data_IF_015119784433
#
_entry.id   IF_015119784433
#
_cell.length_a   1.000
_cell.length_b   1.000
_cell.length_c   1.000
_cell.angle_alpha   90.00
_cell.angle_beta   90.00
_cell.angle_gamma   90.00
#
_symmetry.space_group_name_H-M   'P 1'
#
loop_
_entity.id
_entity.type
_entity.pdbx_description
1 polymer ?
#
# COMPACT_ATOMS: atom_id res chain seq x y z
N UNK A 1 23.50 -29.42 -8.15
CA UNK A 1 23.38 -28.02 -8.06
C UNK A 1 22.07 -27.41 -8.40
N UNK A 2 21.22 -27.08 -7.67
CA UNK A 2 19.81 -26.61 -7.83
C UNK A 2 20.12 -24.82 -8.66
N UNK A 3 19.29 -24.64 -9.15
CA UNK A 3 19.10 -23.47 -9.93
C UNK A 3 18.40 -22.55 -8.75
N UNK A 4 18.50 -21.72 -7.37
CA UNK A 4 17.89 -21.07 -7.29
C UNK A 4 17.53 -19.87 -8.03
N UNK A 5 16.20 -19.78 -8.29
CA UNK A 5 15.27 -19.41 -9.20
C UNK A 5 15.61 -17.82 -8.82
N UNK A 6 16.19 -16.77 -9.64
CA UNK A 6 16.86 -15.89 -9.50
C UNK A 6 15.48 -14.75 -8.97
N UNK A 7 15.03 -14.17 -7.59
CA UNK A 7 13.83 -13.63 -7.80
C UNK A 7 13.28 -12.29 -8.30
N UNK A 8 12.65 -12.28 -9.45
CA UNK A 8 12.48 -11.30 -10.28
C UNK A 8 12.35 -9.89 -9.09
N UNK A 9 13.21 -9.29 -8.43
CA UNK A 9 12.53 -8.03 -7.32
C UNK A 9 11.94 -6.93 -7.72
N UNK A 10 11.85 -6.58 -8.71
CA UNK A 10 11.29 -5.46 -9.32
C UNK A 10 9.68 -5.79 -9.43
N UNK A 11 9.30 -7.13 -9.51
CA UNK A 11 7.79 -7.36 -9.54
C UNK A 11 7.48 -7.70 -8.20
N UNK A 12 7.97 -7.24 -7.05
CA UNK A 12 7.34 -7.10 -5.84
C UNK A 12 7.68 -5.51 -5.32
N UNK A 13 8.06 -4.67 -6.02
CA UNK A 13 8.14 -3.23 -5.36
C UNK A 13 7.55 -2.05 -5.90
N UNK A 14 6.79 -1.61 -5.32
CA UNK A 14 5.95 -0.23 -5.27
C UNK A 14 6.96 0.44 -5.04
N UNK A 15 7.29 1.46 -5.73
CA UNK A 15 8.39 2.56 -5.65
C UNK A 15 7.20 3.63 -4.86
N UNK A 16 7.85 4.22 -3.90
CA UNK A 16 6.73 5.30 -3.02
C UNK A 16 7.77 6.78 -3.00
N UNK A 17 6.50 7.60 -3.61
CA UNK A 17 6.92 9.07 -3.17
C UNK A 17 5.83 9.85 -2.81
N UNK A 18 5.56 9.92 -1.49
CA UNK A 18 4.08 10.35 -0.70
C UNK A 18 4.30 12.02 -0.34
N UNK A 19 6.16 12.48 -0.18
CA UNK A 19 6.02 13.48 0.06
C UNK A 19 5.07 15.16 -0.27
N UNK A 20 4.73 15.78 0.17
CA UNK A 20 4.49 16.95 0.11
C UNK A 20 5.45 18.14 -0.18
N UNK A 21 4.88 18.95 -1.30
CA UNK A 21 6.19 20.51 -1.17
C UNK A 21 6.87 20.48 -0.07
N UNK A 22 5.68 21.07 1.02
CA UNK A 22 6.28 21.54 2.56
C UNK A 22 6.89 20.43 3.24
N UNK A 23 6.75 18.91 3.01
CA UNK A 23 7.44 18.16 3.62
C UNK A 23 8.16 18.10 3.27
N UNK A 24 8.79 18.27 1.68
CA UNK A 24 10.07 17.68 0.68
C UNK A 24 11.15 19.24 1.07
N UNK A 25 10.75 20.19 1.64
CA UNK A 25 11.32 21.89 2.06
C UNK A 25 11.55 22.20 0.22
N UNK A 26 10.66 22.13 -0.64
CA UNK A 26 10.79 22.60 -2.07
C UNK A 26 9.59 23.35 -2.70
N UNK A 27 9.21 24.07 -3.62
CA UNK A 27 8.05 24.37 -4.27
C UNK A 27 7.56 23.54 -5.29
N UNK A 28 6.21 23.69 -5.66
CA UNK A 28 5.86 23.04 -5.90
C UNK A 28 5.72 22.35 -7.20
N UNK A 29 6.85 23.25 -8.07
CA UNK A 29 7.19 22.92 -9.32
C UNK A 29 8.35 21.99 -9.28
N UNK A 30 9.17 22.11 -8.49
CA UNK A 30 10.44 21.12 -8.07
C UNK A 30 9.48 19.95 -7.34
N UNK A 31 8.66 19.57 -6.84
CA UNK A 31 7.93 18.49 -6.06
C UNK A 31 7.36 17.30 -7.39
N UNK A 32 7.10 18.66 -8.57
CA UNK A 32 6.22 17.99 -9.36
C UNK A 32 7.93 17.09 -10.59
N UNK A 33 8.52 17.49 -10.38
CA UNK A 33 9.71 17.68 -11.64
C UNK A 33 10.20 16.33 -10.67
N UNK A 34 10.13 15.97 -9.11
CA UNK A 34 10.52 14.77 -8.75
C UNK A 34 9.43 13.79 -8.61
N UNK A 35 8.77 14.09 -9.03
CA UNK A 35 7.60 12.94 -8.73
C UNK A 35 7.60 12.01 -10.26
N UNK A 36 8.10 13.21 -11.44
CA UNK A 36 8.24 12.78 -12.53
C UNK A 36 9.45 12.08 -12.99
N UNK A 37 10.31 12.56 -12.10
CA UNK A 37 11.59 11.56 -12.37
C UNK A 37 11.09 9.94 -11.50
N UNK A 38 10.83 9.81 -10.64
CA UNK A 38 10.14 8.61 -10.00
C UNK A 38 9.69 7.83 -10.56
N UNK A 39 8.42 8.45 -11.42
CA UNK A 39 7.58 7.85 -12.58
C UNK A 39 8.25 6.89 -13.50
N UNK A 40 9.65 7.75 -14.27
CA UNK A 40 10.60 7.55 -15.03
C UNK A 40 11.11 6.20 -14.72
N UNK A 41 11.92 6.57 -13.26
CA UNK A 41 12.72 5.39 -13.36
C UNK A 41 11.47 4.06 -12.80
N UNK A 42 10.54 4.03 -12.06
CA UNK A 42 9.83 3.10 -11.75
C UNK A 42 9.23 2.37 -13.22
N UNK A 43 9.70 3.48 -14.39
CA UNK A 43 8.97 2.61 -16.00
C UNK A 43 10.05 2.04 -15.99
N UNK A 44 11.25 2.52 -16.24
CA UNK A 44 12.43 2.07 -16.65
C UNK A 44 12.70 0.68 -15.78
N UNK A 45 13.05 0.87 -14.55
CA UNK A 45 13.39 -0.52 -13.58
C UNK A 45 12.03 -1.43 -13.57
N UNK A 46 10.56 -1.25 -14.48
CA UNK A 46 9.80 -2.73 -14.46
C UNK A 46 9.35 -2.70 -13.49
N UNK A 47 9.24 -1.75 -12.21
CA UNK A 47 8.24 -2.01 -10.84
C UNK A 47 7.05 -2.46 -10.92
N UNK A 48 6.27 -2.71 -9.86
CA UNK A 48 5.30 -3.34 -10.05
C UNK A 48 4.25 -2.07 -9.75
N UNK A 49 4.41 -1.19 -9.36
CA UNK A 49 3.91 -0.13 -8.91
C UNK A 49 4.45 0.99 -8.50
N UNK A 50 3.97 2.18 -9.06
CA UNK A 50 4.59 3.54 -8.52
C UNK A 50 3.77 4.44 -7.55
N UNK A 51 3.90 4.60 -6.47
CA UNK A 51 2.65 4.96 -5.22
C UNK A 51 3.13 6.94 -4.80
N UNK A 52 2.08 7.21 -5.40
CA UNK A 52 2.39 8.53 -5.60
C UNK A 52 0.61 9.28 -4.80
N UNK A 53 1.03 10.66 -4.34
CA UNK A 53 -0.51 11.34 -4.00
C UNK A 53 -1.06 11.50 -5.43
N UNK A 54 -2.08 11.63 -5.13
CA UNK A 54 -3.67 11.42 -6.20
C UNK A 54 -3.76 12.78 -6.84
N UNK A 55 -2.99 13.62 -6.85
CA UNK A 55 -2.42 14.86 -7.49
C UNK A 55 -1.85 14.91 -9.27
N UNK A 56 -1.14 13.82 -8.73
CA UNK A 56 -0.02 13.41 -9.61
C UNK A 56 -0.70 12.20 -10.52
N UNK A 57 -1.75 11.42 -10.09
CA UNK A 57 -1.95 10.30 -11.10
C UNK A 57 -2.02 10.39 -12.87
N UNK A 58 -2.75 11.71 -13.11
CA UNK A 58 -2.86 12.09 -14.65
C UNK A 58 -1.68 11.75 -14.78
N UNK A 59 -0.78 12.32 -14.76
CA UNK A 59 0.61 12.66 -15.40
C UNK A 59 1.34 10.99 -15.63
N UNK A 60 1.33 10.47 -14.36
CA UNK A 60 1.90 9.12 -14.09
C UNK A 60 1.10 8.25 -15.51
N UNK A 61 -0.42 8.23 -15.23
CA UNK A 61 -0.94 7.55 -16.30
C UNK A 61 -0.47 8.03 -17.72
N UNK A 62 -0.03 9.56 -18.39
CA UNK A 62 0.49 9.96 -19.71
C UNK A 62 1.60 9.02 -19.51
N UNK A 63 2.62 9.48 -18.87
CA UNK A 63 4.17 8.76 -19.09
C UNK A 63 3.78 7.07 -18.83
N UNK A 64 3.27 6.74 -18.73
CA UNK A 64 3.24 5.20 -18.91
C UNK A 64 2.43 4.84 -20.39
N UNK A 65 1.04 5.23 -20.66
CA UNK A 65 0.82 5.17 -22.03
C UNK A 65 1.84 5.51 -22.87
N UNK A 66 2.24 6.74 -22.83
CA UNK A 66 3.44 7.24 -24.12
C UNK A 66 4.51 6.11 -23.90
N UNK A 67 5.00 5.23 -22.82
CA UNK A 67 6.15 4.56 -23.00
C UNK A 67 5.89 2.97 -23.31
N UNK A 68 4.65 2.83 -23.36
CA UNK A 68 3.52 1.39 -23.39
C UNK A 68 4.22 0.21 -22.43
N UNK A 69 4.57 1.05 -21.05
CA UNK A 69 4.88 0.20 -19.55
C UNK A 69 3.81 -0.77 -19.19
N UNK A 70 4.22 -1.51 -18.23
CA UNK A 70 2.89 -2.08 -17.17
C UNK A 70 2.84 -1.88 -15.88
N UNK A 71 3.47 -0.74 -15.90
CA UNK A 71 4.04 -0.14 -14.50
C UNK A 71 2.15 0.31 -13.93
N UNK A 72 2.21 -0.13 -13.03
CA UNK A 72 1.03 0.64 -12.22
C UNK A 72 0.86 2.00 -11.42
N UNK A 73 -0.13 2.59 -11.33
CA UNK A 73 -0.51 3.65 -10.41
C UNK A 73 -1.72 3.55 -9.80
N UNK A 74 -0.66 3.68 -8.53
CA UNK A 74 -1.27 3.64 -6.82
C UNK A 74 -1.45 5.17 -6.15
N UNK A 75 -2.10 4.93 -5.31
CA UNK A 75 -2.48 6.06 -3.92
C UNK A 75 -2.94 5.72 -3.47
N UNK A 76 -3.19 6.68 -2.04
CA UNK A 76 -3.00 6.50 -0.63
C UNK A 76 -4.35 6.96 -0.63
N UNK A 77 -5.33 6.84 0.45
CA UNK A 77 -6.66 7.78 0.77
C UNK A 77 -6.67 7.73 2.64
N UNK A 78 -7.15 8.90 3.52
CA UNK A 78 -6.88 9.33 4.48
C UNK A 78 -5.81 9.28 5.12
N UNK A 79 -4.51 9.88 4.20
CA UNK A 79 -2.99 9.42 4.86
C UNK A 79 -2.76 11.03 5.50
N UNK A 80 -2.18 10.61 6.10
CA UNK A 80 -1.63 9.40 6.88
C UNK A 80 -2.02 8.53 7.85
N UNK A 81 -3.23 9.45 8.39
CA UNK A 81 -3.92 9.34 10.00
C UNK A 81 -5.14 8.37 9.67
N UNK A 82 -5.93 8.11 8.92
CA UNK A 82 -6.50 6.93 8.48
C UNK A 82 -8.36 7.17 9.50
N UNK A 83 -8.54 8.49 10.01
CA UNK A 83 -9.59 9.18 10.96
C UNK A 83 -10.74 9.50 10.07
N UNK A 84 -11.29 9.66 8.86
CA UNK A 84 -11.69 10.35 8.29
C UNK A 84 -13.15 9.38 8.44
N UNK A 85 -14.35 10.15 8.55
CA UNK A 85 -15.59 9.64 7.84
C UNK A 85 -15.11 8.20 6.88
N UNK A 86 -16.26 7.59 6.69
CA UNK A 86 -16.23 6.58 5.80
C UNK A 86 -16.43 7.45 4.51
N UNK A 87 -17.60 7.58 4.06
CA UNK A 87 -18.50 8.33 3.54
C UNK A 87 -17.33 9.51 2.74
N UNK A 88 -16.23 9.82 3.15
CA UNK A 88 -15.29 10.82 2.79
C UNK A 88 -14.20 9.58 2.02
N UNK A 89 -13.53 9.12 2.76
CA UNK A 89 -12.55 7.94 2.02
C UNK A 89 -13.22 6.73 0.67
N UNK A 90 -14.36 7.16 0.74
CA UNK A 90 -15.23 6.54 -0.59
C UNK A 90 -15.01 7.60 -1.41
N UNK A 91 -15.40 8.43 -1.24
CA UNK A 91 -15.51 10.10 -1.91
C UNK A 91 -13.79 9.76 -2.96
N UNK A 92 -12.88 10.11 -1.11
CA UNK A 92 -11.45 10.53 -2.47
C UNK A 92 -11.16 8.99 -3.14
N UNK A 93 -11.21 7.71 -2.83
CA UNK A 93 -11.26 6.77 -3.51
C UNK A 93 -11.75 6.45 -4.69
N UNK A 94 -13.32 6.97 -4.53
CA UNK A 94 -13.76 7.12 -6.42
C UNK A 94 -12.96 8.24 -7.08
N UNK A 95 -12.61 9.03 -6.81
CA UNK A 95 -12.14 10.15 -7.64
C UNK A 95 -10.77 9.82 -7.93
N UNK A 96 -9.67 8.75 -7.13
CA UNK A 96 -8.75 8.25 -7.74
C UNK A 96 -9.07 7.06 -9.18
N UNK A 97 -9.68 6.48 -8.49
CA UNK A 97 -10.20 5.45 -9.50
C UNK A 97 -10.08 6.14 -10.82
N UNK A 98 -11.36 7.07 -10.92
CA UNK A 98 -11.50 7.88 -11.74
C UNK A 98 -10.55 8.73 -12.64
N UNK A 99 -9.77 9.25 -12.09
CA UNK A 99 -8.12 9.45 -12.14
C UNK A 99 -7.31 8.72 -13.14
N UNK A 100 -7.67 7.14 -12.77
CA UNK A 100 -6.56 6.07 -13.17
C UNK A 100 -6.05 5.24 -12.06
N UNK A 101 -5.76 5.73 -11.01
CA UNK A 101 -5.23 4.65 -10.02
C UNK A 101 -5.90 3.38 -10.03
N UNK A 102 -5.02 2.55 -9.79
CA UNK A 102 -5.13 1.05 -10.15
C UNK A 102 -5.03 0.40 -8.88
N UNK A 103 -4.10 0.78 -7.59
CA UNK A 103 -3.46 0.19 -6.40
C UNK A 103 -4.10 1.29 -5.79
N UNK A 104 -5.27 1.09 -4.67
CA UNK A 104 -5.57 2.00 -3.37
C UNK A 104 -5.44 1.45 -1.99
N UNK A 105 -4.31 2.18 -1.57
CA UNK A 105 -3.80 2.09 -0.16
C UNK A 105 -4.58 3.13 0.47
N UNK A 106 -5.64 2.02 1.47
CA UNK A 106 -6.18 3.21 2.54
C UNK A 106 -6.13 2.79 3.72
N UNK A 107 -5.68 3.71 4.64
CA UNK A 107 -5.48 3.97 6.21
C UNK A 107 -6.31 3.62 6.90
N UNK A 108 -6.02 2.14 7.66
CA UNK A 108 -7.46 2.17 8.34
C UNK A 108 -7.32 3.15 10.08
N UNK A 109 -8.71 3.01 10.08
CA UNK A 109 -8.73 3.87 12.13
C UNK A 109 -8.43 2.81 12.62
N UNK A 110 -7.47 2.52 12.70
CA UNK A 110 -6.37 1.84 14.10
C UNK A 110 -6.79 2.44 15.40
N UNK A 111 -6.90 3.10 15.46
CA UNK A 111 -7.53 4.33 17.01
C UNK A 111 -8.96 3.84 16.92
N UNK A 112 -10.32 3.54 16.23
CA UNK A 112 -11.05 2.92 15.92
C UNK A 112 -11.15 1.47 16.90
N UNK A 113 -10.16 0.70 16.02
CA UNK A 113 -10.46 -0.47 16.36
C UNK A 113 -9.90 -1.02 18.03
N UNK A 114 -8.86 0.22 18.37
CA UNK A 114 -8.15 -0.22 19.91
C UNK A 114 -9.46 0.31 20.41
N UNK A 115 -10.24 1.28 20.38
CA UNK A 115 -10.98 1.71 21.40
C UNK A 115 -12.78 0.79 20.94
N UNK A 116 -12.32 -0.29 20.38
CA UNK A 116 -13.56 -1.19 20.27
C UNK A 116 -15.05 -0.58 19.54
N UNK A 117 -14.91 0.30 18.64
CA UNK A 117 -15.68 0.85 17.64
C UNK A 117 -15.66 -0.20 16.33
N UNK A 118 -15.84 -0.85 16.18
CA UNK A 118 -15.83 -2.18 15.74
C UNK A 118 -17.02 -1.57 14.39
N UNK A 119 -18.17 -0.98 14.66
CA UNK A 119 -19.07 -0.97 13.52
C UNK A 119 -18.50 -0.15 12.48
N UNK A 120 -17.67 1.56 13.06
CA UNK A 120 -16.86 1.88 12.06
C UNK A 120 -16.09 1.50 11.38
N UNK A 121 -15.16 0.78 11.79
CA UNK A 121 -13.87 -0.36 11.51
C UNK A 121 -14.11 -1.03 10.20
N UNK A 122 -15.41 -1.92 10.94
CA UNK A 122 -15.81 -2.82 9.85
C UNK A 122 -16.76 -2.02 8.55
N UNK A 123 -17.52 -0.96 8.56
CA UNK A 123 -17.68 -0.08 7.61
C UNK A 123 -16.65 0.38 6.48
N UNK A 124 -15.86 1.40 7.08
CA UNK A 124 -14.44 1.24 6.19
C UNK A 124 -13.76 0.02 5.48
N UNK A 125 -13.35 -0.50 6.05
CA UNK A 125 -13.11 -2.04 5.55
C UNK A 125 -14.02 -2.50 4.11
N UNK A 126 -15.22 -2.31 4.58
CA UNK A 126 -16.24 -3.33 3.68
C UNK A 126 -16.24 -2.27 2.68
N UNK A 127 -16.62 -1.00 3.22
CA UNK A 127 -17.36 0.08 1.46
C UNK A 127 -15.62 0.13 0.54
N UNK A 128 -14.71 0.42 1.37
CA UNK A 128 -13.80 0.66 0.50
C UNK A 128 -12.70 0.02 -0.09
N UNK A 129 -13.53 -2.07 0.23
CA UNK A 129 -13.04 -2.84 -0.57
C UNK A 129 -14.15 -3.40 -1.58
N UNK A 130 -15.39 -3.38 -1.24
CA UNK A 130 -16.61 -3.27 -2.35
C UNK A 130 -16.17 -2.76 -3.51
N UNK A 131 -16.10 -0.86 -3.32
CA UNK A 131 -15.63 0.16 -4.11
C UNK A 131 -14.35 0.01 -5.02
N UNK A 132 -13.33 -0.70 -4.80
CA UNK A 132 -12.38 -0.88 -5.51
C UNK A 132 -12.21 -2.06 -6.14
N UNK A 133 -13.08 -3.60 -5.36
CA UNK A 133 -13.06 -4.36 -6.55
C UNK A 133 -14.23 -4.30 -7.25
N UNK A 134 -14.99 -3.90 -7.21
CA UNK A 134 -16.23 -3.52 -8.19
C UNK A 134 -15.49 -2.78 -9.28
N UNK A 135 -14.25 -2.05 -9.25
CA UNK A 135 -13.80 -1.13 -10.64
C UNK A 135 -12.33 -2.27 -10.99
N UNK A 136 -12.60 -3.46 -10.16
CA UNK A 136 -11.39 -4.44 -10.85
C UNK A 136 -10.06 -3.94 -10.66
N UNK A 137 -9.71 -3.25 -8.97
CA UNK A 137 -8.84 -2.84 -8.40
C UNK A 137 -8.33 -3.27 -7.52
N UNK A 138 -6.98 -2.69 -7.03
CA UNK A 138 -6.40 -3.74 -5.90
C UNK A 138 -6.27 -2.53 -4.65
N UNK A 139 -6.98 -3.40 -3.85
CA UNK A 139 -7.11 -2.58 -2.20
C UNK A 139 -5.91 -3.29 -1.19
N UNK A 140 -5.17 -2.04 -0.37
CA UNK A 140 -4.46 -2.57 0.65
C UNK A 140 -4.85 -1.82 1.67
N UNK A 141 -5.13 -2.46 2.76
CA UNK A 141 -5.19 -1.75 4.20
C UNK A 141 -4.09 -1.22 4.77
N UNK A 142 -3.82 -0.31 5.41
CA UNK A 142 -2.31 -0.02 5.89
C UNK A 142 -3.19 0.09 7.28
N UNK A 143 -2.46 -0.99 8.09
CA UNK A 143 -2.81 -1.17 10.08
C UNK A 143 -2.05 -0.38 10.65
N UNK A 144 -1.11 0.07 10.29
CA UNK A 144 0.27 0.95 11.19
C UNK A 144 0.64 0.28 12.10
N UNK A 145 1.29 -0.44 11.98
CA UNK A 145 1.74 -1.68 12.56
C UNK A 145 2.61 -0.84 14.21
N UNK A 146 3.38 0.09 14.00
CA UNK A 146 3.81 0.57 14.77
C UNK A 146 3.42 1.39 15.98
N UNK A 147 2.32 1.80 15.77
CA UNK A 147 0.74 2.06 17.04
C UNK A 147 0.24 0.88 17.28
N UNK A 148 0.81 -0.34 17.00
CA UNK A 148 -0.06 -1.59 17.74
C UNK A 148 0.77 -2.39 18.18
N UNK A 149 0.47 -3.29 19.02
CA UNK A 149 0.97 -4.23 19.74
C UNK A 149 1.18 -5.50 19.14
N UNK A 150 2.02 -6.66 19.08
CA UNK A 150 1.62 -7.77 18.47
C UNK A 150 0.38 -8.81 18.39
N UNK A 151 -0.06 -8.51 20.08
CA UNK A 151 -1.67 -9.06 19.85
C UNK A 151 -2.56 -8.34 18.86
N UNK A 152 -2.31 -7.23 18.90
CA UNK A 152 -3.63 -5.82 18.36
C UNK A 152 -3.30 -6.38 16.95
N UNK A 153 -1.68 -6.29 16.03
CA UNK A 153 -1.43 -6.31 14.96
C UNK A 153 -2.36 -8.04 14.52
N UNK A 154 -2.09 -8.93 15.30
CA UNK A 154 -2.72 -10.04 14.69
C UNK A 154 -4.44 -9.92 14.86
N UNK A 155 -5.17 -9.38 15.63
CA UNK A 155 -6.39 -9.18 16.17
C UNK A 155 -6.88 -8.51 14.85
N UNK A 156 -5.97 -7.38 14.54
CA UNK A 156 -6.91 -6.26 13.55
C UNK A 156 -6.83 -6.92 12.12
N UNK A 157 -5.56 -7.58 11.66
CA UNK A 157 -5.33 -8.31 10.91
C UNK A 157 -6.28 -9.73 10.67
N UNK A 158 -6.48 -10.04 11.81
CA UNK A 158 -7.54 -11.27 11.67
C UNK A 158 -8.92 -11.20 11.19
N UNK A 159 -9.46 -9.74 11.70
CA UNK A 159 -10.82 -8.86 11.37
C UNK A 159 -11.04 -8.74 9.95
N UNK A 160 -9.85 -7.94 9.50
CA UNK A 160 -9.72 -7.80 8.11
C UNK A 160 -9.81 -8.83 7.36
N UNK A 161 -9.14 -9.99 7.94
CA UNK A 161 -9.37 -10.78 6.79
C UNK A 161 -11.04 -11.89 6.80
N UNK A 162 -11.13 -11.76 8.12
CA UNK A 162 -12.89 -12.29 8.28
C UNK A 162 -13.77 -11.54 7.62
N UNK A 163 -13.80 -10.30 7.31
CA UNK A 163 -14.50 -9.05 7.07
C UNK A 163 -14.65 -9.50 4.94
N UNK A 164 -12.90 -9.59 4.94
CA UNK A 164 -12.68 -9.67 3.12
C UNK A 164 -13.13 -11.26 3.07
N UNK A 165 -12.94 -12.79 3.46
CA UNK A 165 -12.96 -13.34 2.82
C UNK A 165 -14.66 -13.90 3.08
N UNK A 166 -15.43 -13.24 4.04
CA UNK A 166 -17.02 -13.65 3.88
C UNK A 166 -17.23 -13.05 3.13
N UNK A 167 -17.05 -11.33 2.43
CA UNK A 167 -17.95 -10.48 2.14
C UNK A 167 -17.23 -10.57 0.46
N UNK A 168 -16.16 -10.85 0.14
CA UNK A 168 -15.70 -11.21 -1.14
C UNK A 168 -14.58 -12.46 -1.33
N UNK A 169 -15.28 -13.62 -1.19
CA UNK A 169 -14.00 -14.24 -1.11
C UNK A 169 -13.53 -15.09 -2.54
N UNK A 170 -14.62 -14.42 -3.51
CA UNK A 170 -13.99 -14.44 -4.98
C UNK A 170 -12.58 -13.55 -5.16
N UNK A 171 -12.52 -12.31 -4.48
CA UNK A 171 -11.26 -11.25 -4.91
C UNK A 171 -10.31 -10.94 -3.67
N UNK A 172 -10.64 -12.31 -2.83
CA UNK A 172 -9.66 -12.05 -1.20
C UNK A 172 -8.41 -11.97 -2.11
N UNK A 173 -7.81 -12.57 -2.93
CA UNK A 173 -6.40 -12.44 -3.36
C UNK A 173 -5.87 -11.10 -3.71
N UNK A 174 -7.09 -10.01 -4.02
CA UNK A 174 -6.59 -8.44 -4.53
C UNK A 174 -6.53 -8.06 -3.35
N UNK A 175 -6.54 -8.09 -2.08
CA UNK A 175 -6.88 -7.53 -0.98
C UNK A 175 -5.42 -7.67 -0.49
N UNK A 176 -5.05 -6.68 0.02
CA UNK A 176 -3.61 -6.70 0.91
C UNK A 176 -3.92 -6.02 2.96
N UNK A 177 -3.19 -6.28 3.58
CA UNK A 177 -2.93 -6.19 5.17
C UNK A 177 -1.40 -5.27 4.39
N UNK A 178 -1.41 -4.00 4.35
CA UNK A 178 -0.30 -3.85 4.91
C UNK A 178 0.33 -2.87 6.07
N UNK A 179 1.38 -2.76 6.23
CA UNK A 179 2.17 -2.51 7.25
C UNK A 179 1.64 -1.33 8.02
N UNK A 180 2.71 0.01 7.34
CA UNK A 180 2.55 0.77 7.99
C UNK A 180 2.81 2.07 6.80
N UNK A 181 2.05 3.01 6.73
CA UNK A 181 2.50 4.76 6.26
C UNK A 181 3.90 4.89 5.94
N UNK A 182 4.87 4.48 7.11
CA UNK A 182 6.00 4.88 7.44
C UNK A 182 6.02 6.64 7.79
N UNK A 183 5.00 7.21 8.28
CA UNK A 183 4.76 8.37 8.67
C UNK A 183 4.79 8.74 10.76
N UNK A 184 4.71 7.19 10.56
CA UNK A 184 4.11 6.79 11.98
C UNK A 184 5.83 6.93 13.34
N UNK A 185 6.27 7.91 13.56
CA UNK A 185 7.30 8.00 14.23
C UNK A 185 8.52 7.37 14.31
N UNK A 186 8.76 7.24 12.56
CA UNK A 186 10.24 6.91 12.09
C UNK A 186 9.89 4.88 12.14
N UNK A 187 8.33 4.48 12.51
CA UNK A 187 8.23 2.70 12.30
C UNK A 187 7.58 2.19 11.19
N UNK A 188 8.42 0.93 10.48
CA UNK A 188 8.25 0.99 9.29
C UNK A 188 7.93 -0.96 9.23
N UNK A 189 7.87 -1.73 8.38
CA UNK A 189 8.19 -2.73 8.16
C UNK A 189 8.74 -3.70 9.14
N UNK A 190 8.58 -4.45 9.77
CA UNK A 190 9.21 -5.76 10.64
C UNK A 190 9.15 -6.96 10.19
N UNK A 191 10.40 -7.92 10.01
CA UNK A 191 10.38 -9.34 9.51
C UNK A 191 8.84 -9.87 10.97
N UNK A 192 9.01 -9.65 12.14
CA UNK A 192 8.19 -10.14 13.02
C UNK A 192 6.62 -9.63 12.84
N UNK A 193 6.65 -8.39 12.55
CA UNK A 193 4.90 -8.03 12.14
C UNK A 193 4.47 -8.41 10.76
N UNK A 194 5.27 -8.89 9.83
CA UNK A 194 4.96 -9.63 8.53
C UNK A 194 4.40 -10.82 8.90
N UNK A 195 5.34 -12.03 9.63
CA UNK A 195 4.89 -12.80 10.06
C UNK A 195 3.76 -12.99 11.28
N UNK A 196 3.32 -11.98 11.75
CA UNK A 196 1.89 -12.00 12.94
C UNK A 196 0.63 -11.68 11.68
N UNK A 197 1.26 -11.10 10.70
CA UNK A 197 0.40 -10.40 10.09
C UNK A 197 -0.16 -11.88 9.28
N UNK A 198 1.11 -12.47 8.55
CA UNK A 198 0.89 -13.53 7.70
C UNK A 198 0.46 -15.01 8.49
N UNK A 199 0.34 -15.32 10.06
CA UNK A 199 -0.19 -16.42 10.65
C UNK A 199 -1.99 -16.06 10.92
N UNK A 200 -2.12 -15.18 10.11
CA UNK A 200 -3.95 -14.78 10.37
C UNK A 200 -4.96 -13.78 8.88
N UNK A 201 -4.12 -13.57 8.43
CA UNK A 201 -4.47 -13.13 6.74
C UNK A 201 -5.30 -14.13 5.95
N UNK A 202 -5.26 -15.37 6.22
CA UNK A 202 -5.80 -16.05 5.49
C UNK A 202 -5.58 -16.43 3.50
N UNK A 203 -6.10 -15.96 3.07
CA UNK A 203 -6.08 -15.39 1.50
C UNK A 203 -5.85 -14.16 1.00
N UNK A 204 -5.44 -13.39 1.84
CA UNK A 204 -5.34 -12.32 1.75
C UNK A 204 -3.61 -12.03 1.59
N UNK A 205 -3.30 -10.96 0.85
CA UNK A 205 -2.21 -10.30 0.09
C UNK A 205 -1.13 -9.79 1.36
N UNK A 206 -0.17 -9.68 1.66
CA UNK A 206 0.67 -8.81 2.50
C UNK A 206 1.63 -8.12 1.92
N UNK A 207 1.83 -6.74 2.08
CA UNK A 207 2.57 -5.47 1.33
C UNK A 207 3.43 -4.78 2.85
N UNK A 208 4.15 -5.44 2.38
CA UNK A 208 5.41 -4.55 3.63
C UNK A 208 5.77 -3.37 3.83
N UNK A 209 5.98 -2.06 4.13
CA UNK A 209 6.42 -1.23 3.79
C UNK A 209 6.75 -0.17 4.92
N UNK A 210 7.56 1.56 4.81
CA UNK A 210 8.27 1.65 5.55
C UNK A 210 9.82 1.28 5.64
N UNK A 211 10.61 1.87 6.06
CA UNK A 211 12.49 1.60 6.57
C UNK A 211 12.98 0.23 5.87
N UNK A 212 11.99 -0.28 4.59
CA UNK A 212 13.16 -0.74 3.66
C UNK A 212 13.78 -0.12 2.75
N UNK A 213 15.05 -0.84 2.71
CA UNK A 213 16.45 0.46 2.14
C UNK A 213 16.93 -0.36 1.39
N UNK A 214 17.20 -1.79 1.06
CA UNK A 214 18.33 -2.73 0.52
C UNK A 214 17.55 -4.10 0.35
N UNK A 215 18.35 -4.42 -0.58
CA UNK A 215 18.14 -5.78 -1.26
C UNK A 215 17.91 -7.32 0.10
N UNK A 216 18.38 -7.19 1.21
CA UNK A 216 18.47 -7.75 2.36
C UNK A 216 17.23 -7.71 2.95
N UNK A 217 17.52 -6.53 3.44
CA UNK A 217 15.83 -6.52 3.74
C UNK A 217 14.85 -6.74 2.92
N UNK A 218 14.55 -6.33 1.90
CA UNK A 218 13.79 -6.69 0.52
C UNK A 218 13.55 -8.27 0.84
N UNK A 219 14.42 -8.73 0.82
CA UNK A 219 14.43 -10.38 0.82
C UNK A 219 14.14 -11.13 2.08
N UNK A 220 14.04 -10.25 3.10
CA UNK A 220 13.37 -10.95 4.17
C UNK A 220 12.32 -10.55 4.14
N UNK A 221 11.92 -9.76 3.88
CA UNK A 221 10.03 -9.51 3.86
C UNK A 221 9.60 -10.46 3.55
N UNK A 222 9.85 -10.57 2.52
CA UNK A 222 9.26 -11.80 0.92
C UNK A 222 8.98 -13.14 1.95
N UNK A 223 10.63 -13.63 2.29
CA UNK A 223 10.14 -14.71 2.94
C UNK A 223 9.79 -14.78 4.47
N UNK A 224 9.01 -14.00 4.58
CA UNK A 224 8.02 -13.65 6.12
C UNK A 224 6.26 -14.01 5.62
N UNK A 225 6.60 -13.50 4.16
CA UNK A 225 5.35 -13.35 3.45
C UNK A 225 4.87 -12.57 2.82
N UNK A 226 5.35 -11.07 2.82
CA UNK A 226 4.93 -10.61 1.55
C UNK A 226 5.13 -10.80 0.31
N UNK A 227 4.19 -10.42 -0.37
CA UNK A 227 3.94 -10.15 -1.96
C UNK A 227 4.03 -8.59 -2.21
N UNK A 228 4.30 -7.64 -1.91
CA UNK A 228 4.75 -6.50 -2.30
C UNK A 228 5.39 -5.90 -1.23
N UNK A 229 6.07 -4.71 -1.83
CA UNK A 229 7.37 -4.23 -1.19
C UNK A 229 7.07 -2.65 -0.98
N UNK A 230 6.75 -2.11 -0.33
CA UNK A 230 6.51 -0.57 -0.87
C UNK A 230 8.19 0.03 0.28
N UNK A 231 8.39 0.79 -0.84
CA UNK A 231 10.51 1.46 -0.76
C UNK A 231 10.02 3.13 -1.18
N UNK A 232 10.60 4.22 -0.80
CA UNK A 232 11.28 5.53 -1.31
C UNK A 232 12.55 4.64 -1.93
N UNK A 233 13.25 4.02 -1.98
CA UNK A 233 14.50 3.38 -1.98
C UNK A 233 14.09 2.47 -3.43
N UNK A 234 13.63 2.63 -4.08
CA UNK A 234 13.38 1.10 -4.79
C UNK A 234 14.43 1.02 -5.96
N UNK A 235 14.99 2.20 -6.03
CA UNK A 235 16.33 2.19 -7.57
C UNK A 235 17.71 1.64 -6.76
N UNK A 236 17.55 1.59 -5.45
CA UNK A 236 18.51 0.86 -4.57
C UNK A 236 18.79 -0.70 -4.23
N UNK A 237 17.54 -1.23 -4.46
CA UNK A 237 17.27 -2.56 -4.37
C UNK A 237 17.47 -3.46 -5.98
#
# INVERSE_FOLDING_TARGET
MTMEKQVNIAGYLDSTYLKTAAEAGVSEIEIKEIVINAIKEAIDANFACIMIRSEFIGIAKELIETSKSKLKVGTVIDFPFGNSPTEQKIIEAKSAIESGAYDIDYVCDYNAFKRGAFAKFDSDILEGTKIVLENKKIVKWIIETGALSADEIKAISKRISKLVQSNFPQNANKVFIKTSTGYYGGYGATVKDVKNIKSVAGNLQIKASGGISNLKDCLEMIKAGATRIGTSKAVLI
#
